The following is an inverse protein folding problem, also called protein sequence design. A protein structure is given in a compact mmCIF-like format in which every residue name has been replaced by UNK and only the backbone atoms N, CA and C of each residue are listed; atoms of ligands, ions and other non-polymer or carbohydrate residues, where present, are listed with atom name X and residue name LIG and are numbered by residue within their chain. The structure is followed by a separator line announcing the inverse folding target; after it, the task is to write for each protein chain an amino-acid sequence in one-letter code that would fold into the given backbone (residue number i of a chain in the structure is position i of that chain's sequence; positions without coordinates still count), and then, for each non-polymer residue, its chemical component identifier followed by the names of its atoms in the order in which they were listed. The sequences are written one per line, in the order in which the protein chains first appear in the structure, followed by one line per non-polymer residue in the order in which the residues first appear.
data_IF_414162864093
#
_entry.id   IF_414162864093
#
_cell.length_a   1.000
_cell.length_b   1.000
_cell.length_c   1.000
_cell.angle_alpha   90.00
_cell.angle_beta   90.00
_cell.angle_gamma   90.00
#
_symmetry.space_group_name_H-M   'P 1'
#
loop_
_entity.id
_entity.type
_entity.pdbx_description
1 polymer ?
#
# COMPACT_ATOMS: atom_id res chain seq x y z
N UNK A 1 1.08 15.13 34.23
CA UNK A 1 1.91 14.30 33.21
C UNK A 1 1.18 14.11 31.67
N UNK A 2 1.78 14.79 30.70
CA UNK A 2 0.84 14.75 29.55
C UNK A 2 1.39 13.94 28.58
N UNK A 3 0.91 12.70 28.63
CA UNK A 3 1.53 11.30 27.82
C UNK A 3 1.71 12.14 26.13
N UNK A 4 2.24 12.43 25.38
CA UNK A 4 2.48 12.83 24.00
C UNK A 4 2.29 11.32 23.49
N UNK A 5 1.39 10.72 22.69
CA UNK A 5 1.51 9.94 22.39
C UNK A 5 1.62 9.96 20.62
N UNK A 6 3.26 9.13 19.99
CA UNK A 6 3.92 9.43 19.00
C UNK A 6 3.49 8.83 17.51
N UNK A 7 2.39 7.56 18.39
CA UNK A 7 1.38 6.68 17.39
C UNK A 7 2.79 5.34 16.79
N UNK A 8 3.66 5.61 17.22
CA UNK A 8 4.96 4.65 16.87
C UNK A 8 4.76 3.26 18.18
N UNK A 9 4.49 3.09 18.67
CA UNK A 9 4.87 1.77 19.55
C UNK A 9 2.99 1.30 19.54
N UNK A 10 2.88 -0.27 19.40
CA UNK A 10 1.47 -0.67 19.57
C UNK A 10 1.21 -1.12 21.16
N UNK A 11 -0.07 -1.18 21.46
CA UNK A 11 -0.51 -1.83 22.99
C UNK A 11 0.91 -2.90 23.19
N UNK A 12 1.14 -2.99 24.26
CA UNK A 12 1.51 -3.99 25.49
C UNK A 12 0.54 -5.45 25.35
N UNK A 13 0.00 -6.16 24.17
CA UNK A 13 -1.29 -7.02 23.68
C UNK A 13 -0.26 -8.63 23.21
N UNK A 14 -0.68 -9.70 23.69
CA UNK A 14 -0.23 -11.32 23.37
C UNK A 14 -1.49 -11.70 22.58
N UNK A 15 -0.92 -12.32 21.46
CA UNK A 15 -0.35 -11.30 20.57
C UNK A 15 -0.13 -10.05 19.67
N UNK A 16 0.82 -9.46 19.95
CA UNK A 16 0.93 -7.71 19.54
C UNK A 16 0.47 -7.73 18.00
N UNK A 17 0.21 -8.54 17.11
CA UNK A 17 -0.21 -8.15 15.97
C UNK A 17 -1.60 -9.85 15.89
N UNK A 18 -2.65 -9.16 15.27
CA UNK A 18 -3.61 -10.43 15.45
C UNK A 18 -4.16 -9.93 14.19
N UNK A 19 -3.85 -11.05 12.96
CA UNK A 19 -4.51 -10.95 11.63
C UNK A 19 -5.62 -11.94 11.57
N UNK A 20 -7.31 -11.75 11.53
CA UNK A 20 -7.99 -12.88 11.82
C UNK A 20 -8.60 -12.82 10.22
N UNK A 21 -8.33 -14.07 10.20
CA UNK A 21 -8.46 -14.62 7.93
C UNK A 21 -7.31 -13.88 7.47
N UNK A 22 -7.00 -14.50 5.99
CA UNK A 22 -6.23 -13.65 5.19
C UNK A 22 -7.02 -13.00 4.19
N UNK A 23 -6.60 -11.28 3.91
CA UNK A 23 -7.23 -10.38 2.97
C UNK A 23 -6.86 -11.14 1.30
N UNK A 24 -6.69 -12.32 1.19
CA UNK A 24 -7.19 -12.82 0.00
C UNK A 24 -6.22 -12.16 -1.06
N UNK A 25 -5.03 -11.43 -0.77
CA UNK A 25 -4.68 -10.64 -1.63
C UNK A 25 -5.49 -9.73 -2.31
N UNK A 26 -6.32 -8.87 -1.45
CA UNK A 26 -7.10 -7.93 -1.95
C UNK A 26 -6.61 -6.78 -0.80
N UNK A 27 -7.18 -5.29 -1.55
CA UNK A 27 -6.64 -4.47 -1.04
C UNK A 27 -7.88 -3.57 -0.17
N UNK A 28 -7.48 -2.66 0.61
CA UNK A 28 -8.54 -1.82 1.55
C UNK A 28 -8.88 -0.50 0.08
N UNK A 29 -10.12 -0.56 -0.21
CA UNK A 29 -10.37 0.41 -1.35
C UNK A 29 -10.51 1.80 -0.96
N UNK A 30 -9.94 2.72 -0.62
CA UNK A 30 -10.28 3.58 -0.28
C UNK A 30 -10.69 5.20 -1.26
N UNK A 31 -10.16 4.70 -2.55
CA UNK A 31 -11.20 5.80 -3.70
C UNK A 31 -10.40 4.68 -5.04
N UNK A 32 -11.77 4.42 -5.83
CA UNK A 32 -11.57 3.52 -6.59
C UNK A 32 -10.86 4.21 -7.65
N UNK A 33 -10.36 3.15 -8.48
CA UNK A 33 -9.46 3.81 -9.49
C UNK A 33 -10.52 4.83 -10.83
N UNK A 34 -9.89 5.98 -11.37
CA UNK A 34 -10.74 6.73 -11.99
C UNK A 34 -10.16 7.20 -13.30
N UNK A 35 -10.60 8.42 -14.22
CA UNK A 35 -10.39 8.27 -15.65
C UNK A 35 -8.69 8.82 -15.66
N UNK A 36 -7.93 9.10 -14.76
CA UNK A 36 -6.36 9.50 -14.94
C UNK A 36 -6.03 8.15 -14.82
N UNK A 37 -6.52 6.65 -15.18
CA UNK A 37 -5.88 5.29 -14.94
C UNK A 37 -4.53 5.33 -14.46
N UNK A 38 -4.48 6.21 -13.18
CA UNK A 38 -3.19 6.24 -12.41
C UNK A 38 -3.95 5.20 -10.89
N UNK A 39 -3.34 4.66 -10.33
CA UNK A 39 -3.52 4.22 -9.17
C UNK A 39 -2.32 4.08 -8.17
N UNK A 40 -2.72 4.83 -6.76
CA UNK A 40 -1.97 4.68 -5.80
C UNK A 40 -1.59 3.54 -4.73
N UNK A 41 -0.60 2.42 -4.35
CA UNK A 41 -0.52 1.77 -3.29
C UNK A 41 0.12 2.19 -2.67
N UNK A 42 -0.06 1.46 -1.53
CA UNK A 42 0.45 1.81 -0.20
C UNK A 42 0.42 0.52 0.98
N UNK A 43 0.81 0.77 2.06
CA UNK A 43 0.98 -0.09 3.10
C UNK A 43 -0.68 -0.01 4.01
N UNK A 44 -0.54 1.58 4.62
CA UNK A 44 -1.47 1.91 5.38
C UNK A 44 -2.87 2.61 4.70
N UNK A 45 -3.92 2.75 5.36
CA UNK A 45 -5.27 3.58 5.29
C UNK A 45 -4.81 5.14 4.94
N UNK A 46 -4.31 5.40 5.73
CA UNK A 46 -3.66 6.77 5.85
C UNK A 46 -2.74 7.51 4.73
N UNK A 47 -2.11 6.88 4.41
CA UNK A 47 -1.23 7.30 3.23
C UNK A 47 -1.81 7.06 2.40
N UNK A 48 -2.76 5.89 2.07
CA UNK A 48 -3.73 5.90 0.27
C UNK A 48 -4.30 7.37 0.80
N UNK A 49 -4.66 7.49 1.90
CA UNK A 49 -5.95 8.54 1.96
C UNK A 49 -5.05 9.93 1.45
N UNK A 50 -3.64 10.45 2.19
CA UNK A 50 -2.91 11.12 1.67
C UNK A 50 -2.56 11.36 0.46
N UNK A 51 -2.77 10.39 -0.70
CA UNK A 51 -2.04 10.31 -1.94
C UNK A 51 -3.12 10.45 -2.57
N UNK A 52 -4.37 10.14 -1.98
CA UNK A 52 -5.72 10.10 -2.74
C UNK A 52 -6.25 12.18 -3.26
N UNK A 53 -6.18 12.53 -2.01
CA UNK A 53 -5.62 14.26 -1.13
C UNK A 53 -5.35 14.89 -2.42
N UNK A 54 -3.72 14.33 -2.09
CA UNK A 54 -2.69 15.00 -2.98
C UNK A 54 -2.89 14.85 -4.13
N UNK A 55 -3.21 13.79 -4.71
CA UNK A 55 -3.02 13.74 -6.65
C UNK A 55 -4.25 13.37 -7.07
N UNK A 56 -5.26 13.18 -6.46
CA UNK A 56 -6.54 13.07 -7.34
C UNK A 56 -6.87 11.25 -7.86
N UNK A 57 -6.07 10.61 -7.66
CA UNK A 57 -5.77 9.32 -8.29
C UNK A 57 -6.69 8.35 -7.43
N UNK A 58 -6.91 6.96 -7.78
CA UNK A 58 -7.10 6.29 -7.52
C UNK A 58 -6.43 5.58 -6.23
N UNK A 59 -6.52 4.85 -4.88
CA UNK A 59 -5.83 4.79 -3.94
C UNK A 59 -6.32 3.93 -3.01
N UNK A 60 -5.58 2.72 -3.06
CA UNK A 60 -5.26 1.20 -2.36
C UNK A 60 -4.44 1.29 -1.05
N UNK A 61 -5.07 0.61 -0.18
CA UNK A 61 -4.00 -0.07 0.99
C UNK A 61 -4.01 -1.53 1.33
N UNK A 62 -3.01 -1.69 0.90
CA UNK A 62 -2.31 -3.27 1.40
C UNK A 62 -2.69 -3.88 2.45
N UNK A 63 -2.94 -2.60 3.48
CA UNK A 63 -3.06 -3.47 5.22
C UNK A 63 -1.60 -4.11 5.79
N UNK A 64 -0.42 -4.66 5.08
CA UNK A 64 0.90 -4.93 5.94
C UNK A 64 1.71 -4.96 4.75
N UNK A 65 3.15 -4.48 4.48
CA UNK A 65 3.87 -4.42 3.67
C UNK A 65 4.25 -6.18 2.92
N UNK A 66 4.01 -7.67 4.03
CA UNK A 66 3.63 -8.29 3.65
C UNK A 66 2.39 -8.87 2.94
N UNK A 67 1.42 -8.32 2.13
CA UNK A 67 0.52 -8.35 1.48
C UNK A 67 0.60 -7.74 -0.05
N UNK A 68 1.50 -6.48 0.04
CA UNK A 68 1.74 -5.83 -1.33
C UNK A 68 1.66 -6.80 -2.29
N UNK A 69 2.61 -7.65 -2.11
CA UNK A 69 3.03 -8.65 -3.56
C UNK A 69 1.71 -9.45 -4.17
N UNK A 70 0.63 -10.03 -3.42
CA UNK A 70 -0.59 -9.95 -3.38
C UNK A 70 -1.82 -9.58 -3.82
N UNK A 71 -1.66 -8.29 -3.86
CA UNK A 71 -2.19 -7.03 -4.51
C UNK A 71 -2.17 -6.63 -6.08
N UNK A 72 -1.24 -6.75 -6.68
CA UNK A 72 -0.64 -6.98 -7.82
C UNK A 72 -1.84 -8.12 -8.94
N UNK A 73 -2.37 -9.26 -8.18
CA UNK A 73 -3.09 -9.71 -8.77
C UNK A 73 -4.51 -9.52 -9.41
N UNK A 74 -4.86 -8.50 -8.47
CA UNK A 74 -6.21 -7.28 -8.35
C UNK A 74 -6.05 -6.26 -9.21
N UNK A 75 -4.82 -5.67 -9.48
CA UNK A 75 -5.14 -4.37 -9.99
C UNK A 75 -5.94 -4.37 -11.30
N UNK A 76 -6.51 -3.61 -11.78
CA UNK A 76 -7.07 -3.81 -13.07
C UNK A 76 -6.11 -3.72 -14.36
N UNK A 77 -6.53 -4.10 -15.53
CA UNK A 77 -5.39 -4.75 -16.80
C UNK A 77 -5.65 -2.67 -17.66
N UNK A 78 -6.20 -2.12 -16.57
CA UNK A 78 -7.11 -0.99 -17.89
C UNK A 78 -5.88 0.33 -17.18
N UNK A 79 -5.11 -0.22 -15.92
CA UNK A 79 -4.32 0.74 -14.97
C UNK A 79 -2.76 1.23 -15.83
N UNK A 80 -2.48 1.90 -16.47
CA UNK A 80 -1.70 2.81 -17.23
C UNK A 80 0.07 2.65 -15.98
N UNK A 81 -0.37 3.20 -15.17
CA UNK A 81 0.46 3.37 -13.70
C UNK A 81 -0.19 3.15 -12.73
N UNK A 82 0.97 2.26 -11.59
CA UNK A 82 1.19 2.14 -10.41
C UNK A 82 2.02 2.72 -9.81
N UNK A 83 1.57 4.00 -8.97
CA UNK A 83 2.93 4.65 -7.93
C UNK A 83 2.76 3.90 -6.99
N UNK A 84 3.72 3.34 -6.26
CA UNK A 84 4.00 2.60 -5.03
C UNK A 84 4.73 3.33 -3.87
N UNK A 85 3.90 3.86 -2.75
CA UNK A 85 4.51 4.64 -1.47
C UNK A 85 5.11 3.15 -0.65
N UNK A 86 6.17 3.38 -0.43
CA UNK A 86 7.22 2.46 0.17
C UNK A 86 6.93 3.12 1.86
N UNK A 87 7.13 2.23 2.78
CA UNK A 87 7.61 2.98 4.15
C UNK A 87 9.23 2.27 3.79
N UNK A 88 9.81 3.73 5.41
CA UNK A 88 11.52 3.45 4.68
C UNK A 88 12.40 2.47 5.88
N UNK A 89 11.54 1.55 6.46
CA UNK A 89 12.10 0.39 6.90
C UNK A 89 12.08 -1.09 5.69
N UNK A 90 12.55 -1.90 5.94
CA UNK A 90 12.98 -2.70 5.38
C UNK A 90 11.85 -3.46 4.53
N UNK A 91 11.05 -3.50 5.81
CA UNK A 91 9.70 -4.40 5.25
C UNK A 91 8.61 -3.66 4.28
N UNK A 92 8.91 -2.30 4.27
CA UNK A 92 8.02 -1.98 3.45
C UNK A 92 8.62 -1.37 2.28
N UNK A 93 10.13 -1.57 2.20
CA UNK A 93 11.05 -1.28 1.11
C UNK A 93 10.69 -2.50 0.11
N UNK A 94 10.94 -3.90 0.76
CA UNK A 94 11.14 -5.37 0.09
C UNK A 94 9.88 -5.84 -0.27
N UNK A 95 8.50 -5.15 0.16
CA UNK A 95 6.79 -5.58 -0.13
C UNK A 95 6.79 -4.61 -1.53
N UNK A 96 6.98 -3.26 -1.07
CA UNK A 96 7.19 -2.62 -2.77
C UNK A 96 7.80 -2.84 -3.34
N UNK A 97 9.20 -3.53 -3.59
CA UNK A 97 9.89 -3.59 -4.82
C UNK A 97 9.68 -5.21 -5.54
N UNK A 98 8.29 -6.09 -4.37
CA UNK A 98 8.29 -7.69 -4.80
C UNK A 98 6.54 -7.02 -5.89
N UNK A 99 6.00 -5.92 -5.11
CA UNK A 99 4.90 -5.80 -5.65
C UNK A 99 5.32 -5.05 -7.36
N UNK A 100 6.18 -4.33 -6.99
CA UNK A 100 6.53 -3.51 -8.28
C UNK A 100 6.72 -4.55 -9.41
N UNK A 101 7.48 -5.64 -9.25
CA UNK A 101 7.86 -6.56 -10.26
C UNK A 101 6.85 -7.38 -10.75
N UNK A 102 6.05 -7.72 -9.53
CA UNK A 102 4.74 -8.37 -10.13
C UNK A 102 3.79 -7.37 -11.11
N UNK A 103 3.70 -6.15 -10.77
CA UNK A 103 3.10 -5.29 -12.14
C UNK A 103 3.80 -5.26 -13.63
N UNK A 104 5.30 -4.68 -12.74
CA UNK A 104 6.14 -4.95 -14.25
C UNK A 104 5.69 -6.43 -15.44
N UNK A 105 5.89 -6.99 -14.44
CA UNK A 105 5.41 -8.53 -15.30
C UNK A 105 4.46 -8.56 -16.06
N UNK A 106 3.04 -8.00 -15.66
CA UNK A 106 1.81 -7.80 -16.05
C UNK A 106 1.71 -6.48 -17.11
N UNK A 107 2.77 -5.91 -17.18
CA UNK A 107 2.97 -4.92 -18.84
C UNK A 107 2.55 -3.58 -18.30
N UNK A 108 2.27 -3.26 -16.56
CA UNK A 108 1.75 -2.03 -15.92
C UNK A 108 3.00 -0.95 -15.97
N UNK A 109 3.21 -0.10 -16.03
CA UNK A 109 4.34 1.12 -15.68
C UNK A 109 3.82 0.89 -14.10
N UNK A 110 5.49 1.23 -13.43
CA UNK A 110 5.53 1.09 -12.47
C UNK A 110 6.38 2.36 -11.81
N UNK A 111 5.65 2.87 -10.53
CA UNK A 111 6.76 4.04 -10.14
C UNK A 111 7.21 3.89 -8.53
N UNK A 112 8.08 3.96 -8.14
CA UNK A 112 8.10 3.61 -6.93
C UNK A 112 8.69 4.79 -5.62
N UNK A 113 8.44 5.18 -4.65
CA UNK A 113 8.67 6.27 -3.99
C UNK A 113 8.62 6.14 -2.60
N UNK A 114 10.00 6.42 -2.11
CA UNK A 114 10.30 6.40 -0.48
C UNK A 114 11.46 4.98 -0.76
N UNK A 115 12.45 4.87 -1.82
CA UNK A 115 13.44 3.81 -1.47
C UNK A 115 14.61 4.58 -0.73
N UNK A 116 15.46 4.60 -0.40
CA UNK A 116 16.44 4.63 0.34
C UNK A 116 17.59 4.01 -0.33
#
# INVERSE_FOLDING_TARGET
MSARFTGSDKAEVNPPKLVVGSPLGRPIVLAPPNELLGLAITEGIEDALTAHAALGLGAWAAGSASFMPAVAAVVPSYIDVVTIFAHADKGGQDGARKLAVALHERGIEVRVEGLS
#
